data_IF_124837528554
#
_entry.id   IF_124837528554
#
_cell.length_a   1.000
_cell.length_b   1.000
_cell.length_c   1.000
_cell.angle_alpha   90.00
_cell.angle_beta   90.00
_cell.angle_gamma   90.00
#
_symmetry.space_group_name_H-M   'P 1'
#
loop_
_entity.id
_entity.type
_entity.pdbx_description
1 polymer ?
#
# COMPACT_ATOMS: atom_id res chain seq x y z
N UNK A 1 -17.62 11.43 13.24
CA UNK A 1 -16.47 10.52 14.47
C UNK A 1 -15.85 10.03 13.58
N UNK A 2 -14.64 10.17 14.05
CA UNK A 2 -13.92 9.40 13.24
C UNK A 2 -13.36 7.80 13.77
N UNK A 3 -13.61 7.13 12.82
CA UNK A 3 -13.84 5.36 13.04
C UNK A 3 -12.30 5.06 13.47
N UNK A 4 -12.26 4.45 14.46
CA UNK A 4 -11.52 3.69 15.22
C UNK A 4 -10.87 2.64 14.93
N UNK A 5 -9.88 1.56 15.26
CA UNK A 5 -9.67 0.49 14.91
C UNK A 5 -10.66 -0.33 15.04
N UNK A 6 -11.23 -0.37 15.69
CA UNK A 6 -12.70 -1.31 16.24
C UNK A 6 -13.38 -1.46 15.36
N UNK A 7 -14.07 -0.23 15.12
CA UNK A 7 -14.80 0.01 13.74
C UNK A 7 -14.83 -0.54 12.29
N UNK A 8 -13.31 -0.68 12.16
CA UNK A 8 -12.75 -1.08 10.78
C UNK A 8 -12.45 -3.22 11.59
N UNK A 9 -12.04 -3.34 12.42
CA UNK A 9 -12.29 -4.38 12.73
C UNK A 9 -13.49 -5.18 12.67
N UNK A 10 -14.61 -4.64 13.39
CA UNK A 10 -15.95 -5.22 13.26
C UNK A 10 -16.74 -5.00 11.87
N UNK A 11 -16.35 -4.13 10.62
CA UNK A 11 -16.66 -3.94 9.55
C UNK A 11 -15.80 -5.75 9.11
N UNK A 12 -14.71 -5.29 9.07
CA UNK A 12 -14.00 -6.28 8.15
C UNK A 12 -14.43 -7.99 8.74
N UNK A 13 -14.78 -8.16 9.83
CA UNK A 13 -14.94 -9.42 10.69
C UNK A 13 -16.61 -9.87 9.57
N UNK A 14 -17.21 -8.58 9.63
CA UNK A 14 -18.76 -8.98 8.48
C UNK A 14 -18.47 -9.60 7.17
N UNK A 15 -17.67 -8.87 6.76
CA UNK A 15 -16.97 -9.21 5.13
C UNK A 15 -16.10 -10.05 4.82
N UNK A 16 -15.49 -10.63 5.95
CA UNK A 16 -14.45 -11.53 5.64
C UNK A 16 -14.86 -12.48 7.09
N UNK A 17 -15.68 -13.32 7.05
CA UNK A 17 -16.16 -14.56 7.88
C UNK A 17 -14.82 -15.53 8.12
N UNK A 18 -13.93 -15.68 6.86
CA UNK A 18 -13.30 -16.54 6.36
C UNK A 18 -11.71 -15.98 6.20
N UNK A 19 -10.56 -16.26 7.05
CA UNK A 19 -9.34 -15.89 6.69
C UNK A 19 -8.81 -16.16 4.83
N UNK A 20 -8.05 -15.04 4.37
CA UNK A 20 -7.72 -15.05 3.37
C UNK A 20 -6.67 -15.56 3.36
N UNK A 21 -6.36 -16.42 2.00
CA UNK A 21 -4.56 -16.08 1.70
C UNK A 21 -3.48 -14.57 1.04
N UNK A 22 -3.19 -14.57 1.70
CA UNK A 22 -1.72 -13.19 1.50
C UNK A 22 -0.54 -14.36 1.40
N UNK A 23 0.26 -14.23 -0.08
CA UNK A 23 1.60 -14.39 -0.48
C UNK A 23 1.97 -13.71 -1.22
N UNK A 24 3.49 -13.65 -1.70
CA UNK A 24 4.19 -12.69 -2.17
C UNK A 24 4.51 -13.94 -3.63
N UNK A 25 4.09 -13.10 -4.73
CA UNK A 25 4.92 -13.92 -5.90
C UNK A 25 4.97 -12.73 -7.13
N UNK A 26 6.75 -12.93 -7.37
CA UNK A 26 7.15 -12.44 -8.70
C UNK A 26 7.18 -10.54 -8.56
N UNK A 27 7.73 -9.97 -7.03
CA UNK A 27 7.54 -8.88 -6.78
C UNK A 27 6.12 -8.19 -6.53
N UNK A 28 5.04 -8.95 -6.40
CA UNK A 28 3.53 -8.54 -5.71
C UNK A 28 3.36 -9.51 -4.99
N UNK A 29 2.64 -8.45 -3.77
CA UNK A 29 1.79 -8.85 -3.00
C UNK A 29 0.07 -10.07 -3.13
N UNK A 30 0.28 -10.71 -3.50
CA UNK A 30 -1.20 -11.74 -3.91
C UNK A 30 -1.64 -11.25 -2.50
N UNK A 31 -2.95 -10.30 -2.67
CA UNK A 31 -3.25 -10.08 -1.26
C UNK A 31 -5.32 -10.78 -1.17
N UNK A 32 -5.43 -11.56 -0.78
CA UNK A 32 -6.93 -12.25 -1.50
C UNK A 32 -7.98 -11.24 -0.71
N UNK A 33 -8.08 -10.13 0.00
CA UNK A 33 -8.98 -9.32 0.51
C UNK A 33 -8.93 -8.32 -0.23
N UNK A 34 -8.26 -7.83 -1.21
CA UNK A 34 -8.43 -6.49 -1.77
C UNK A 34 -9.41 -6.31 -2.74
N UNK A 35 -9.48 -7.83 -3.55
CA UNK A 35 -11.00 -7.68 -4.77
C UNK A 35 -12.13 -7.45 -3.71
N UNK A 36 -12.25 -7.31 -2.43
CA UNK A 36 -13.54 -7.10 -1.35
C UNK A 36 -13.41 -5.95 -0.71
N UNK A 37 -12.46 -5.97 -0.51
CA UNK A 37 -12.06 -4.96 0.50
C UNK A 37 -11.82 -3.54 0.21
N UNK A 38 -11.30 -3.06 -1.07
CA UNK A 38 -11.85 -1.95 -2.07
C UNK A 38 -11.01 -1.12 -1.30
N UNK A 39 -9.80 -1.38 -0.29
CA UNK A 39 -9.01 -0.67 -0.07
C UNK A 39 -7.20 -0.83 -0.47
N UNK A 40 -7.47 -1.24 -1.93
CA UNK A 40 -6.35 -1.77 -2.24
C UNK A 40 -5.42 -1.02 -2.91
N UNK A 41 -5.76 0.48 -2.81
CA UNK A 41 -4.14 1.24 -2.84
C UNK A 41 -4.50 2.32 -1.44
N UNK A 42 -4.57 2.15 -0.16
CA UNK A 42 -4.92 2.82 0.76
C UNK A 42 -5.98 2.89 1.13
N UNK A 43 -6.19 3.82 2.20
CA UNK A 43 -7.11 4.20 3.35
C UNK A 43 -8.43 4.80 2.48
N UNK A 44 -9.77 4.49 3.27
CA UNK A 44 -10.82 4.94 2.32
C UNK A 44 -11.74 6.12 3.17
N UNK A 45 -11.09 6.31 3.90
CA UNK A 45 -11.62 7.01 5.05
C UNK A 45 -10.43 8.49 5.03
N UNK A 46 -9.76 8.67 4.55
CA UNK A 46 -8.62 9.48 3.96
C UNK A 46 -8.93 10.80 2.61
N UNK A 47 -9.21 11.69 3.33
CA UNK A 47 -8.58 12.68 1.69
C UNK A 47 -7.87 12.81 1.52
N UNK A 48 -6.99 12.01 1.86
CA UNK A 48 -5.49 11.93 1.56
C UNK A 48 -5.29 10.73 0.41
N UNK A 49 -4.91 11.00 -0.70
CA UNK A 49 -4.15 9.77 -1.69
C UNK A 49 -3.17 8.85 -0.64
N UNK A 50 -3.41 7.98 -0.99
CA UNK A 50 -2.30 6.85 -0.45
C UNK A 50 -1.34 7.10 -0.91
N UNK A 51 0.19 7.82 -0.51
CA UNK A 51 0.93 8.01 -1.45
C UNK A 51 1.56 6.53 -1.10
N UNK A 52 2.34 5.80 -2.24
CA UNK A 52 3.71 6.08 -2.27
C UNK A 52 4.03 6.10 -3.70
N UNK A 53 5.04 7.18 -3.74
CA UNK A 53 5.70 7.64 -5.25
C UNK A 53 5.67 6.57 -6.47
N UNK A 54 5.29 6.85 -7.63
CA UNK A 54 5.51 6.12 -8.82
C UNK A 54 6.86 6.19 -8.86
N UNK A 55 7.11 5.17 -9.27
CA UNK A 55 9.09 4.91 -9.60
C UNK A 55 9.15 6.28 -11.05
N UNK A 56 10.41 6.57 -10.89
CA UNK A 56 10.64 7.95 -12.26
C UNK A 56 10.13 7.44 -13.49
N UNK A 57 10.28 6.28 -14.11
CA UNK A 57 10.24 5.32 -15.16
C UNK A 57 8.50 5.60 -15.41
N UNK A 58 7.72 5.29 -14.13
CA UNK A 58 6.42 5.16 -14.41
C UNK A 58 5.70 6.64 -14.52
N UNK A 59 6.55 7.92 -14.17
CA UNK A 59 5.77 9.13 -14.61
C UNK A 59 5.88 9.20 -16.00
N UNK A 60 5.09 10.01 -16.37
CA UNK A 60 5.16 10.00 -18.01
C UNK A 60 4.93 12.05 -18.10
N UNK A 61 5.17 12.36 -19.31
CA UNK A 61 5.59 13.51 -19.54
C UNK A 61 4.13 14.07 -19.74
N UNK A 62 3.56 15.40 -19.03
CA UNK A 62 2.29 15.63 -18.96
C UNK A 62 1.17 15.35 -17.95
N UNK A 63 1.22 14.18 -17.29
CA UNK A 63 0.66 13.77 -16.11
C UNK A 63 1.20 14.27 -14.97
N UNK A 64 0.97 15.41 -14.40
CA UNK A 64 1.91 16.39 -13.60
C UNK A 64 1.23 16.05 -12.30
N UNK A 65 0.44 15.06 -11.91
CA UNK A 65 0.68 14.37 -10.77
C UNK A 65 0.44 12.59 -10.17
N UNK A 66 0.48 12.12 -11.47
CA UNK A 66 1.04 10.97 -11.41
C UNK A 66 0.68 9.40 -10.51
N UNK A 67 -0.21 9.54 -8.92
CA UNK A 67 -1.06 8.70 -8.96
C UNK A 67 -2.43 8.38 -9.42
N UNK A 68 -2.75 9.05 -10.58
CA UNK A 68 -3.95 9.70 -11.16
C UNK A 68 -3.90 8.45 -12.54
N UNK A 69 -4.40 7.68 -12.42
CA UNK A 69 -4.91 6.82 -13.76
C UNK A 69 -6.24 6.66 -13.37
N UNK A 70 -6.78 8.34 -13.34
CA UNK A 70 -8.25 9.06 -14.01
C UNK A 70 -8.81 8.75 -15.10
N UNK A 71 -8.77 7.38 -15.53
CA UNK A 71 -9.91 6.93 -16.59
C UNK A 71 -10.63 6.09 -15.91
N UNK A 72 -12.05 6.78 -16.24
CA UNK A 72 -13.44 6.19 -15.80
C UNK A 72 -13.60 4.48 -16.16
N UNK A 73 -12.55 4.00 -16.80
CA UNK A 73 -12.61 2.47 -17.31
C UNK A 73 -11.24 1.49 -16.54
N UNK A 74 -10.58 2.15 -15.68
CA UNK A 74 -8.99 1.99 -14.79
C UNK A 74 -9.29 2.09 -13.29
N UNK A 75 -9.19 3.31 -13.09
CA UNK A 75 -9.54 3.22 -11.55
C UNK A 75 -9.78 5.24 -11.11
N UNK A 76 -10.46 5.27 -10.21
CA UNK A 76 -10.58 6.64 -10.02
C UNK A 76 -10.31 6.87 -8.26
N UNK A 77 -9.49 8.07 -7.98
CA UNK A 77 -9.22 8.82 -6.63
C UNK A 77 -10.23 9.93 -6.36
N UNK A 78 -11.08 9.62 -5.22
CA UNK A 78 -11.66 10.52 -4.51
C UNK A 78 -10.90 10.71 -3.18
N UNK A 79 -11.38 11.38 -2.45
CA UNK A 79 -10.91 11.87 -0.76
C UNK A 79 -11.36 10.57 -0.43
N UNK A 80 -11.13 9.45 -0.48
CA UNK A 80 -11.41 8.01 0.09
C UNK A 80 -9.78 7.26 -0.75
N UNK A 81 -9.03 7.56 -1.14
CA UNK A 81 -8.36 7.12 -2.32
C UNK A 81 -8.33 6.38 -3.43
N UNK A 82 -7.74 5.46 -3.60
CA UNK A 82 -7.74 4.91 -5.48
C UNK A 82 -9.12 3.49 -5.19
N UNK A 83 -10.17 3.65 -5.94
CA UNK A 83 -11.17 2.50 -5.55
C UNK A 83 -10.92 2.23 -7.80
N UNK A 84 -11.32 0.86 -7.57
CA UNK A 84 -11.31 0.73 -9.11
C UNK A 84 -12.74 0.70 -9.73
N UNK A 85 -12.93 1.23 -10.76
CA UNK A 85 -14.56 1.64 -11.50
C UNK A 85 -15.18 0.80 -11.96
N UNK A 86 -14.88 -0.61 -12.01
CA UNK A 86 -15.60 -1.88 -12.41
C UNK A 86 -15.64 -2.74 -11.13
N UNK A 87 -16.34 -3.74 -11.49
CA UNK A 87 -16.67 -4.95 -11.14
C UNK A 87 -15.30 -5.80 -10.64
N UNK A 88 -14.53 -5.71 -11.53
CA UNK A 88 -13.30 -6.19 -12.34
C UNK A 88 -11.83 -6.35 -11.63
N UNK A 89 -12.22 -4.93 -10.85
CA UNK A 89 -10.72 -4.40 -9.81
C UNK A 89 -10.03 -3.40 -10.97
N UNK A 90 -8.70 -2.95 -11.08
CA UNK A 90 -7.81 -2.13 -11.69
C UNK A 90 -7.55 -3.25 -12.67
N UNK A 91 -7.37 -2.58 -14.37
CA UNK A 91 -7.61 -3.34 -15.22
C UNK A 91 -6.12 -3.33 -15.70
N UNK A 92 -5.07 -2.57 -15.24
CA UNK A 92 -3.71 -1.93 -15.84
C UNK A 92 -3.15 -3.53 -15.83
N UNK A 93 -2.53 -3.51 -16.56
CA UNK A 93 -1.68 -4.70 -17.19
C UNK A 93 -0.28 -4.26 -15.65
N UNK A 94 0.31 -5.53 -15.22
CA UNK A 94 1.06 -5.38 -13.71
C UNK A 94 2.17 -4.04 -14.36
N UNK A 95 2.92 -4.18 -15.54
CA UNK A 95 3.96 -3.07 -15.75
C UNK A 95 3.79 -1.89 -15.37
N UNK A 96 2.24 -1.48 -15.67
CA UNK A 96 1.59 -0.41 -15.44
C UNK A 96 1.07 0.40 -14.47
N UNK A 97 0.82 -1.07 -13.35
CA UNK A 97 0.75 -0.73 -12.12
C UNK A 97 1.69 0.05 -11.23
N UNK A 98 1.32 1.03 -9.96
CA UNK A 98 2.22 1.70 -9.38
C UNK A 98 2.79 0.38 -8.42
N UNK A 99 3.90 0.70 -8.17
CA UNK A 99 4.28 0.01 -6.78
C UNK A 99 4.12 -0.04 -5.34
N UNK A 100 3.10 0.73 -5.29
CA UNK A 100 2.52 0.54 -4.58
C UNK A 100 1.03 -0.36 -3.97
N UNK A 101 0.54 -0.30 -5.32
CA UNK A 101 -0.29 -1.53 -5.50
C UNK A 101 0.01 -2.81 -5.16
N UNK A 102 1.12 -2.87 -5.42
CA UNK A 102 2.12 -4.30 -5.44
C UNK A 102 2.27 -4.61 -3.99
N UNK A 103 2.39 -3.87 -3.36
CA UNK A 103 3.04 -3.38 -2.04
C UNK A 103 2.23 -3.66 -0.93
N UNK A 104 0.85 -2.71 -1.43
CA UNK A 104 -0.08 -3.07 -0.06
C UNK A 104 -0.82 -4.05 0.78
N UNK A 105 -0.34 -4.54 1.87
CA UNK A 105 -0.36 -2.96 3.02
C UNK A 105 1.21 -2.40 3.43
N UNK A 106 2.04 -3.03 2.76
CA UNK A 106 3.38 -2.72 3.41
C UNK A 106 3.57 -1.29 3.01
N UNK A 107 4.32 -0.53 3.52
CA UNK A 107 4.67 0.64 2.91
C UNK A 107 5.98 0.82 3.51
N UNK A 108 6.43 1.70 2.33
CA UNK A 108 7.88 2.24 2.55
C UNK A 108 8.14 3.33 3.49
N UNK A 109 8.63 3.78 4.61
CA UNK A 109 8.90 5.25 5.52
C UNK A 109 10.37 5.00 5.83
N UNK A 110 10.73 6.20 5.09
CA UNK A 110 11.84 6.55 5.87
C UNK A 110 13.28 5.69 5.51
N UNK A 111 13.19 4.84 4.70
CA UNK A 111 14.14 3.26 4.65
C UNK A 111 13.81 2.12 5.23
N UNK A 112 12.13 1.79 6.13
CA UNK A 112 12.07 1.41 7.20
C UNK A 112 10.82 0.66 6.07
N UNK A 113 10.32 -0.30 6.39
CA UNK A 113 8.61 -1.34 6.24
C UNK A 113 8.04 -1.07 7.54
N UNK A 114 6.29 -0.92 7.12
CA UNK A 114 5.85 -0.40 8.05
C UNK A 114 4.62 -0.86 7.28
N UNK A 115 3.59 -1.49 8.31
CA UNK A 115 2.30 -2.34 7.83
C UNK A 115 1.07 -1.41 8.20
N UNK A 116 0.13 -1.23 7.48
CA UNK A 116 -0.92 -0.29 7.41
C UNK A 116 -2.22 -1.38 8.34
N UNK A 117 -2.16 -0.71 10.01
CA UNK A 117 -2.64 -1.54 10.57
C UNK A 117 -4.28 -1.59 10.27
N UNK A 118 -5.15 -1.00 9.62
CA UNK A 118 -6.45 -1.61 9.41
C UNK A 118 -6.85 -1.83 8.09
N UNK A 119 -5.87 -2.44 7.60
CA UNK A 119 -6.38 -3.32 6.37
C UNK A 119 -6.27 -4.86 7.21
N UNK A 120 -7.68 -5.37 6.17
CA UNK A 120 -8.05 -6.80 6.42
C UNK A 120 -6.72 -8.19 6.66
N UNK A 121 -6.38 -7.57 5.50
CA UNK A 121 -4.80 -8.19 5.33
C UNK A 121 -3.99 -7.94 6.75
N UNK A 122 -3.51 -7.06 7.11
CA UNK A 122 -2.73 -6.91 8.26
C UNK A 122 -3.40 -7.24 9.75
N UNK A 123 -5.29 -6.82 9.85
CA UNK A 123 -5.93 -7.76 10.81
C UNK A 123 -6.06 -9.00 10.97
N UNK A 124 -6.50 -9.89 9.71
CA UNK A 124 -6.69 -10.95 9.90
C UNK A 124 -5.75 -12.49 9.31
N UNK A 125 -4.09 -11.53 8.93
CA UNK A 125 -2.95 -12.49 8.90
C UNK A 125 -2.09 -12.27 9.69
N UNK A 126 -1.54 -13.78 10.66
CA UNK A 126 -0.84 -13.50 11.77
C UNK A 126 0.80 -12.73 11.36
N UNK A 127 0.91 -11.84 12.23
CA UNK A 127 1.72 -10.94 12.27
C UNK A 127 2.99 -11.53 11.94
N UNK A 128 3.57 -13.19 12.24
CA UNK A 128 4.61 -13.24 12.05
C UNK A 128 4.54 -13.80 10.73
N UNK A 129 3.68 -14.10 9.95
CA UNK A 129 3.31 -14.06 8.72
C UNK A 129 3.67 -13.27 8.22
N UNK A 130 3.10 -11.85 8.23
CA UNK A 130 3.36 -10.64 7.42
C UNK A 130 4.48 -10.09 7.62
N UNK A 131 5.46 -10.16 8.40
CA UNK A 131 6.91 -10.30 8.50
C UNK A 131 7.67 -11.02 7.58
N UNK A 132 7.02 -11.87 7.74
CA UNK A 132 7.82 -12.93 6.68
C UNK A 132 7.89 -12.36 5.33
N UNK A 133 6.52 -12.18 4.64
CA UNK A 133 6.03 -10.87 3.47
C UNK A 133 6.76 -9.85 3.45
N UNK A 134 7.36 -9.53 4.59
CA UNK A 134 7.53 -7.73 4.53
C UNK A 134 9.05 -8.12 4.54
N UNK A 135 9.91 -9.19 4.49
CA UNK A 135 11.51 -9.50 3.98
C UNK A 135 11.14 -9.74 2.65
N UNK A 136 10.05 -10.90 2.13
CA UNK A 136 10.32 -10.44 0.60
C UNK A 136 10.20 -9.57 0.10
N UNK A 137 9.27 -8.21 0.60
CA UNK A 137 8.69 -6.87 -0.06
C UNK A 137 10.42 -5.86 0.06
N UNK A 138 10.43 -6.32 1.05
CA UNK A 138 12.37 -5.12 1.17
C UNK A 138 13.49 -5.84 0.37
N UNK A 139 13.49 -6.72 0.13
CA UNK A 139 14.53 -8.18 -0.99
C UNK A 139 13.90 -7.54 -2.39
N UNK A 140 12.80 -7.76 -2.73
CA UNK A 140 12.11 -6.99 -3.74
C UNK A 140 12.72 -5.46 -3.92
N UNK A 141 12.29 -4.73 -3.19
CA UNK A 141 12.43 -3.36 -2.87
C UNK A 141 14.31 -2.98 -3.14
N UNK A 142 14.74 -3.53 -2.24
CA UNK A 142 16.56 -3.92 -2.35
C UNK A 142 16.89 -3.67 -3.69
N UNK A 143 16.35 -4.13 -4.66
CA UNK A 143 16.47 -4.18 -6.31
C UNK A 143 16.27 -2.94 -7.18
N UNK A 144 15.83 -1.78 -6.24
CA UNK A 144 15.67 -0.58 -6.97
C UNK A 144 16.98 0.21 -6.75
N UNK A 145 17.33 1.33 -7.10
CA UNK A 145 18.08 2.50 -7.02
C UNK A 145 17.76 2.99 -5.97
N UNK A 146 18.24 3.70 -4.90
CA UNK A 146 18.17 4.25 -3.52
C UNK A 146 17.29 5.67 -3.62
N UNK A 147 17.57 6.06 -5.30
CA UNK A 147 16.64 7.19 -5.64
C UNK A 147 15.81 7.03 -5.81
N UNK A 148 15.50 5.77 -6.40
CA UNK A 148 13.52 5.17 -6.65
C UNK A 148 12.89 4.97 -5.22
N UNK A 149 13.92 4.47 -4.43
CA UNK A 149 13.58 3.97 -3.12
C UNK A 149 13.12 5.40 -2.05
N UNK A 150 13.75 6.33 -2.15
CA UNK A 150 13.61 7.59 -1.55
C UNK A 150 12.31 7.99 -2.53
N UNK A 151 12.05 7.84 -3.28
CA UNK A 151 10.89 8.49 -4.26
C UNK A 151 9.86 8.15 -4.00
N UNK A 152 9.74 6.56 -3.96
CA UNK A 152 8.28 5.92 -3.33
C UNK A 152 8.19 5.87 -2.15
N UNK A 153 8.98 6.18 -0.99
CA UNK A 153 8.70 6.46 0.31
C UNK A 153 7.86 7.77 0.61
N UNK A 154 7.28 7.46 2.18
CA UNK A 154 6.49 8.39 2.58
C UNK A 154 7.01 9.50 3.05
N UNK A 155 7.63 9.20 3.76
CA UNK A 155 8.41 10.40 4.98
C UNK A 155 7.15 10.68 6.13
N UNK A 156 6.60 9.81 6.39
CA UNK A 156 5.57 10.72 7.39
C UNK A 156 5.41 10.87 8.66
N UNK A 157 4.82 11.37 9.49
CA UNK A 157 5.27 12.20 10.54
C UNK A 157 5.38 11.25 11.20
N UNK A 158 6.06 11.23 13.01
CA UNK A 158 5.76 9.71 13.70
C UNK A 158 4.65 9.46 14.20
N UNK A 159 3.73 10.81 14.92
CA UNK A 159 2.68 10.13 15.36
C UNK A 159 1.66 9.93 14.35
N UNK A 160 1.35 9.78 13.28
CA UNK A 160 0.72 9.47 12.13
C UNK A 160 1.16 7.54 11.79
N UNK A 161 2.63 7.76 12.08
CA UNK A 161 3.17 6.32 12.08
C UNK A 161 2.93 5.72 13.19
N UNK A 162 3.18 6.02 14.23
CA UNK A 162 1.99 5.71 15.59
C UNK A 162 0.79 5.07 15.43
N UNK A 163 0.16 6.18 15.00
CA UNK A 163 -1.58 6.26 14.96
C UNK A 163 -2.20 5.01 14.16
N UNK A 164 -1.94 4.83 13.23
CA UNK A 164 -2.29 4.34 11.86
C UNK A 164 -1.69 2.74 11.26
N UNK A 165 0.25 2.72 11.74
CA UNK A 165 0.65 1.44 11.43
C UNK A 165 1.73 0.78 12.17
N UNK A 166 1.86 -0.49 11.88
CA UNK A 166 2.75 -1.31 12.65
C UNK A 166 4.54 -1.43 12.13
N UNK A 167 4.87 -1.09 13.06
CA UNK A 167 6.39 -0.93 12.42
C UNK A 167 6.97 -2.50 12.66
N UNK A 168 7.87 -2.60 11.64
CA UNK A 168 8.03 -4.37 11.02
C UNK A 168 9.47 -4.50 11.54
N UNK A 169 10.34 -3.58 11.73
CA UNK A 169 11.59 -3.15 12.35
C UNK A 169 12.55 -3.89 10.90
N UNK A 170 12.16 -3.90 9.41
CA UNK A 170 12.79 -4.10 8.39
C UNK A 170 13.11 -2.93 7.30
N UNK A 171 14.54 -3.23 7.69
CA UNK A 171 15.12 -1.65 7.17
C UNK A 171 15.89 -2.11 5.80
N UNK A 172 15.19 -0.80 4.62
CA UNK A 172 15.35 -0.93 2.77
C UNK A 172 16.30 -0.66 2.46
N UNK A 173 16.95 0.44 3.37
CA UNK A 173 18.03 1.11 2.91
C UNK A 173 18.08 2.24 3.96
N UNK A 174 19.48 2.45 3.86
CA UNK A 174 19.76 3.69 5.11
C UNK A 174 19.29 5.12 4.25
N UNK A 175 18.24 6.07 4.78
CA UNK A 175 18.06 7.20 3.92
C UNK A 175 19.34 8.49 3.83
N UNK A 176 19.60 8.81 2.61
CA UNK A 176 20.82 9.79 2.51
C UNK A 176 20.50 10.92 3.77
N UNK A 177 21.55 11.11 4.52
CA UNK A 177 21.53 12.58 5.48
C UNK A 177 20.80 13.89 4.80
N UNK A 178 20.03 14.43 4.94
CA UNK A 178 20.04 15.53 4.23
C UNK A 178 20.87 16.27 4.09
N UNK A 179 21.71 16.77 3.30
CA UNK A 179 22.88 17.61 3.20
C UNK A 179 22.71 18.78 2.59
#
# INVERSE_FOLDING_TARGET
>A
MRKGFWDYLAHWQKMFPRRRTVSWRDGWLQNGYCRDCRYCCGPQDSNEPFPMGLLPDQLRPGLANDFFLLTKDTAFMDGRGCRSCTSQGCRLPRPDRPVACGLFPFVLNAGELYLYQICPASMFTPLAHMAELGREAAAWLAKFSQREQEHIALNLPADVLTDRYIKLHITVYNPTAWS
#
